data_IF_773376426596
#
_entry.id   IF_773376426596
#
_cell.length_a   1.000
_cell.length_b   1.000
_cell.length_c   1.000
_cell.angle_alpha   90.00
_cell.angle_beta   90.00
_cell.angle_gamma   90.00
#
_symmetry.space_group_name_H-M   'P 1'
#
loop_
_entity.id
_entity.type
_entity.pdbx_description
1 polymer ?
#
# COMPACT_ATOMS: atom_id res chain seq x y z
N UNK A 1 -10.61 -49.60 13.54
CA UNK A 1 -10.83 -49.15 12.93
C UNK A 1 -10.85 -47.41 12.59
N UNK A 2 -9.97 -47.04 13.59
CA UNK A 2 -10.23 -45.41 13.78
C UNK A 2 -10.44 -44.47 12.89
N UNK A 3 -11.08 -44.14 12.36
CA UNK A 3 -11.36 -42.96 11.00
C UNK A 3 -10.81 -41.63 11.88
N UNK A 4 -9.66 -41.30 12.26
CA UNK A 4 -9.36 -39.73 12.50
C UNK A 4 -9.96 -39.45 11.72
N UNK A 5 -11.41 -38.68 12.02
CA UNK A 5 -11.85 -37.33 11.33
C UNK A 5 -10.70 -36.13 11.89
N UNK A 6 -9.65 -35.64 10.53
CA UNK A 6 -8.74 -34.56 11.12
C UNK A 6 -9.67 -33.79 10.67
N UNK A 7 -10.37 -33.25 11.71
CA UNK A 7 -10.67 -32.10 12.40
C UNK A 7 -9.77 -30.86 11.77
N UNK A 8 -9.48 -30.32 10.31
CA UNK A 8 -8.97 -29.35 10.00
C UNK A 8 -9.91 -28.02 10.80
N UNK A 9 -8.77 -27.95 11.54
CA UNK A 9 -9.21 -26.47 12.30
C UNK A 9 -8.84 -25.18 11.74
N UNK A 10 -9.73 -25.22 10.81
CA UNK A 10 -10.27 -23.75 10.04
C UNK A 10 -11.05 -23.19 11.64
N UNK A 11 -9.97 -22.92 12.34
CA UNK A 11 -10.09 -21.37 12.93
C UNK A 11 -9.33 -20.19 12.15
N UNK A 12 -9.77 -19.77 10.84
CA UNK A 12 -10.02 -18.88 10.05
C UNK A 12 -9.01 -17.55 10.74
N UNK A 13 -8.08 -17.66 11.31
CA UNK A 13 -7.35 -16.44 11.98
C UNK A 13 -7.32 -15.44 11.39
N UNK A 14 -8.47 -14.61 10.99
CA UNK A 14 -8.56 -13.12 10.24
C UNK A 14 -6.96 -12.55 10.33
N UNK A 15 -5.91 -12.47 9.98
CA UNK A 15 -4.69 -11.87 9.61
C UNK A 15 -4.60 -11.35 8.34
N UNK A 16 -5.63 -11.72 7.17
CA UNK A 16 -5.15 -11.18 5.93
C UNK A 16 -6.04 -10.28 5.63
N UNK A 17 -5.57 -9.49 4.40
CA UNK A 17 -6.46 -8.44 3.98
C UNK A 17 -6.90 -8.20 2.74
N UNK A 18 -7.19 -8.44 2.11
CA UNK A 18 -6.90 -8.45 0.59
C UNK A 18 -7.64 -6.90 -0.36
N UNK A 19 -6.72 -6.24 -1.16
CA UNK A 19 -7.34 -5.39 -2.13
C UNK A 19 -7.03 -5.76 -3.23
N UNK A 20 -7.72 -5.84 -4.15
CA UNK A 20 -8.37 -5.85 -5.49
C UNK A 20 -7.83 -4.28 -6.28
N UNK A 21 -6.51 -4.29 -6.68
CA UNK A 21 -6.25 -2.81 -7.66
C UNK A 21 -6.96 -3.22 -9.16
N UNK A 22 -7.39 -2.19 -10.16
CA UNK A 22 -7.99 -2.08 -11.18
C UNK A 22 -6.13 -2.54 -12.24
N UNK A 23 -5.11 -2.32 -11.75
CA UNK A 23 -4.20 -2.49 -12.75
C UNK A 23 -3.20 -3.44 -11.68
N UNK A 24 -2.40 -4.05 -12.56
CA UNK A 24 -1.11 -4.98 -11.62
C UNK A 24 -0.35 -3.81 -11.35
N UNK A 25 0.19 -3.91 -9.85
CA UNK A 25 1.13 -3.57 -8.91
C UNK A 25 2.38 -3.87 -8.96
N UNK A 26 3.12 -2.49 -9.36
CA UNK A 26 5.22 -3.13 -9.75
C UNK A 26 5.91 -2.22 -8.52
N UNK A 27 5.43 -1.36 -7.44
CA UNK A 27 5.90 -1.17 -6.58
C UNK A 27 4.78 -0.61 -5.34
N UNK A 28 5.02 -0.52 -4.22
CA UNK A 28 4.28 -0.04 -2.91
C UNK A 28 5.40 0.25 -1.79
N UNK A 29 4.73 1.20 -0.96
CA UNK A 29 4.97 1.68 0.10
C UNK A 29 4.22 1.78 1.40
N UNK A 30 4.85 1.05 2.71
CA UNK A 30 3.84 1.44 3.75
C UNK A 30 4.44 2.85 4.52
N UNK A 31 3.92 4.10 4.97
CA UNK A 31 3.74 4.78 5.52
C UNK A 31 4.37 4.40 7.04
N UNK A 32 5.82 5.01 7.47
CA UNK A 32 5.38 4.95 8.95
C UNK A 32 5.14 5.84 10.38
N UNK A 33 4.30 6.66 9.83
CA UNK A 33 4.06 8.12 10.24
C UNK A 33 3.40 7.24 11.73
N UNK A 34 3.82 7.54 13.05
CA UNK A 34 3.05 7.06 13.89
C UNK A 34 1.73 8.04 14.62
N UNK A 35 1.47 8.91 13.60
CA UNK A 35 -0.01 9.92 13.93
C UNK A 35 -1.20 8.61 14.48
N UNK A 36 -2.18 8.48 15.06
CA UNK A 36 -2.52 7.29 15.58
C UNK A 36 -4.27 8.03 14.59
N UNK A 37 -3.98 9.15 14.23
CA UNK A 37 -5.34 9.57 13.32
C UNK A 37 -5.15 9.76 11.77
N UNK A 38 -3.74 9.44 11.51
CA UNK A 38 -3.41 9.29 10.41
C UNK A 38 -3.56 7.37 9.93
N UNK A 39 -4.58 6.95 9.39
CA UNK A 39 -4.54 5.27 8.78
C UNK A 39 -3.63 5.16 8.54
N UNK A 40 -2.76 3.90 8.59
CA UNK A 40 -2.25 2.83 7.85
C UNK A 40 -2.45 3.50 6.18
N UNK A 41 -0.84 4.36 5.58
CA UNK A 41 -1.23 4.73 4.53
C UNK A 41 -0.36 3.66 3.75
N UNK A 42 -0.87 2.94 2.76
CA UNK A 42 0.00 2.10 1.68
C UNK A 42 0.27 2.95 0.16
N UNK A 43 1.18 3.49 -0.31
CA UNK A 43 1.13 3.46 -1.66
C UNK A 43 1.38 2.34 -2.62
N UNK A 44 0.64 2.61 -3.43
CA UNK A 44 0.83 1.71 -4.45
C UNK A 44 1.31 1.92 -5.63
N UNK A 45 1.64 1.39 -6.93
CA UNK A 45 2.07 2.29 -8.11
C UNK A 45 1.83 1.25 -9.20
N UNK A 46 0.80 1.52 -9.87
CA UNK A 46 0.66 0.61 -11.25
C UNK A 46 1.51 -0.26 -12.18
N UNK A 47 1.57 -1.07 -13.09
CA UNK A 47 2.22 -0.86 -14.37
C UNK A 47 1.10 -1.26 -15.35
N UNK A 48 1.14 -0.14 -16.31
CA UNK A 48 0.64 0.23 -17.48
C UNK A 48 1.31 -0.12 -18.52
N UNK A 49 1.52 -0.73 -19.41
CA UNK A 49 2.45 -0.59 -20.71
C UNK A 49 2.33 0.85 -20.84
N UNK A 50 1.02 1.38 -21.42
CA UNK A 50 1.11 2.92 -21.81
C UNK A 50 1.75 4.21 -20.68
N UNK A 51 2.37 5.60 -21.54
CA UNK A 51 2.46 6.27 -20.69
C UNK A 51 1.10 6.97 -19.49
N UNK A 52 0.57 6.28 -19.01
CA UNK A 52 -0.50 6.33 -18.34
C UNK A 52 -0.80 5.69 -16.61
N UNK A 53 0.40 5.45 -16.28
CA UNK A 53 0.82 4.98 -14.93
C UNK A 53 0.37 5.65 -13.85
N UNK A 54 0.19 5.56 -12.75
CA UNK A 54 -0.30 5.73 -11.62
C UNK A 54 0.23 5.39 -10.07
N UNK A 55 0.03 6.38 -9.29
CA UNK A 55 0.35 6.00 -7.80
C UNK A 55 -0.91 6.56 -6.90
N UNK A 56 -1.40 5.18 -6.37
CA UNK A 56 -2.45 5.44 -5.38
C UNK A 56 -2.16 5.65 -3.79
N UNK A 57 -2.96 6.06 -3.10
CA UNK A 57 -2.58 5.50 -1.92
C UNK A 57 -4.24 5.21 -1.62
N UNK A 58 -3.48 4.28 -0.67
CA UNK A 58 -4.62 3.28 0.31
C UNK A 58 -4.44 3.70 1.77
N UNK A 59 -5.64 3.14 2.12
CA UNK A 59 -5.98 3.19 3.42
C UNK A 59 -6.70 2.07 4.36
N UNK A 60 -5.52 1.66 5.35
CA UNK A 60 -6.09 0.32 5.89
C UNK A 60 -6.88 1.28 7.75
N UNK A 61 -8.60 0.12 7.13
CA UNK A 61 -9.42 0.12 8.64
C UNK A 61 -8.98 -0.80 9.27
N UNK A 62 -8.58 -0.74 10.99
CA UNK A 62 -8.80 -1.93 11.16
C UNK A 62 -10.05 -2.61 11.87
N UNK A 63 -10.60 -1.53 12.07
CA UNK A 63 -12.09 -2.09 12.47
C UNK A 63 -13.03 -2.94 11.60
N UNK A 64 -12.96 -2.54 10.41
CA UNK A 64 -12.88 -3.19 9.46
C UNK A 64 -12.47 -4.43 8.87
N UNK A 65 -11.44 -4.32 8.88
CA UNK A 65 -10.28 -4.89 8.46
C UNK A 65 -10.36 -4.61 6.80
N UNK A 66 -9.94 -3.73 6.68
CA UNK A 66 -10.51 -3.69 4.68
C UNK A 66 -8.99 -2.40 4.80
N UNK A 67 -8.56 -2.48 3.27
CA UNK A 67 -8.11 -1.42 2.50
C UNK A 67 -8.91 -0.86 1.42
N UNK A 68 -8.37 0.71 1.48
CA UNK A 68 -9.52 1.24 0.41
C UNK A 68 -8.64 2.30 -0.09
N UNK A 69 -8.74 2.77 -1.77
CA UNK A 69 -8.31 3.76 -2.03
C UNK A 69 -8.75 5.40 -1.56
N UNK A 70 -7.83 6.02 -1.72
CA UNK A 70 -8.47 7.72 -1.02
C UNK A 70 -7.99 7.97 -2.22
N UNK A 71 -9.15 8.42 -3.08
CA UNK A 71 -9.73 8.88 -4.27
C UNK A 71 -9.10 10.63 -4.45
N UNK A 72 -9.00 11.00 -3.43
CA UNK A 72 -8.18 12.27 -3.41
C UNK A 72 -6.50 12.55 -2.92
N UNK A 73 -5.98 11.42 -3.24
CA UNK A 73 -4.57 10.91 -2.76
C UNK A 73 -3.89 9.73 -4.22
N UNK A 74 -4.06 10.51 -5.29
CA UNK A 74 -3.70 9.80 -6.06
C UNK A 74 -2.96 10.57 -7.40
N UNK A 75 -2.09 10.44 -7.86
CA UNK A 75 -1.47 11.17 -9.04
C UNK A 75 -0.93 10.43 -10.29
N UNK A 76 -0.76 11.07 -11.49
CA UNK A 76 -0.15 10.71 -12.41
C UNK A 76 1.13 10.04 -12.55
N UNK A 77 1.61 8.90 -13.15
CA UNK A 77 3.30 8.82 -12.92
C UNK A 77 3.46 8.42 -14.78
N UNK A 78 4.60 9.06 -15.25
CA UNK A 78 4.53 8.97 -17.13
C UNK A 78 4.75 7.14 -17.13
N UNK A 79 5.60 6.76 -15.89
CA UNK A 79 5.86 5.32 -16.24
C UNK A 79 5.97 4.55 -15.19
N UNK A 80 6.06 3.13 -14.85
CA UNK A 80 5.87 2.08 -14.10
C UNK A 80 6.74 2.42 -12.89
N UNK A 81 6.38 2.89 -11.87
CA UNK A 81 7.13 3.19 -10.22
C UNK A 81 8.04 2.16 -9.98
N UNK A 82 9.15 2.23 -10.11
CA UNK A 82 10.00 1.45 -10.06
C UNK A 82 10.27 1.55 -8.30
N UNK A 83 9.98 2.09 -7.89
CA UNK A 83 10.44 2.55 -6.57
C UNK A 83 9.48 3.61 -5.97
N UNK A 84 8.94 2.99 -4.68
CA UNK A 84 7.97 4.29 -4.02
C UNK A 84 8.49 4.05 -2.23
N UNK A 85 8.79 5.15 -1.82
CA UNK A 85 9.25 5.61 -0.39
C UNK A 85 8.53 6.63 0.52
N UNK A 86 8.07 5.94 1.37
CA UNK A 86 7.70 7.63 2.47
C UNK A 86 8.56 8.15 3.20
N UNK A 87 8.80 9.22 3.39
CA UNK A 87 9.82 9.76 3.99
C UNK A 87 9.48 9.34 5.72
N UNK A 88 11.27 8.44 6.15
CA UNK A 88 10.91 7.96 7.17
C UNK A 88 10.57 8.66 8.77
N UNK A 89 10.14 8.60 9.53
CA UNK A 89 9.41 8.89 10.78
C UNK A 89 11.04 9.16 11.43
N UNK A 90 11.46 10.40 11.79
CA UNK A 90 12.42 11.03 12.38
C UNK A 90 12.19 11.14 14.05
N UNK A 91 12.52 11.10 14.84
CA UNK A 91 12.32 11.84 16.08
C UNK A 91 12.09 13.41 16.07
N UNK A 92 12.05 14.02 15.50
CA UNK A 92 11.91 15.17 14.85
C UNK A 92 10.40 15.72 14.12
N UNK A 93 10.19 14.68 13.53
CA UNK A 93 8.60 14.44 12.72
C UNK A 93 7.99 13.42 14.10
N UNK A 94 7.97 13.50 15.01
CA UNK A 94 7.25 13.04 16.29
C UNK A 94 7.00 13.68 17.00
N UNK A 95 7.40 15.50 16.64
CA UNK A 95 6.96 16.33 17.46
C UNK A 95 6.27 17.39 16.40
N UNK A 96 6.44 17.35 14.89
CA UNK A 96 5.67 18.17 14.03
C UNK A 96 4.77 17.30 13.12
N UNK A 97 3.61 17.86 13.30
CA UNK A 97 2.34 17.14 11.74
C UNK A 97 2.77 17.46 10.47
N UNK A 98 3.79 16.18 10.64
CA UNK A 98 4.30 16.19 9.31
C UNK A 98 3.29 15.55 8.20
N UNK A 99 3.39 16.35 7.06
CA UNK A 99 2.25 15.63 6.41
C UNK A 99 3.34 14.49 5.22
N UNK A 100 2.93 13.57 5.02
CA UNK A 100 3.66 12.05 4.50
C UNK A 100 4.26 12.46 3.21
N UNK A 101 5.39 12.69 3.25
CA UNK A 101 6.45 12.71 1.87
C UNK A 101 6.65 11.47 1.30
N UNK A 102 5.89 11.41 -0.14
CA UNK A 102 6.28 10.31 -0.68
C UNK A 102 7.34 10.57 -2.10
N UNK A 103 8.67 9.74 -2.06
CA UNK A 103 9.35 9.52 -3.45
C UNK A 103 9.03 8.43 -3.80
N UNK A 104 9.31 8.78 -5.41
CA UNK A 104 8.94 7.96 -6.46
C UNK A 104 9.93 8.16 -7.62
N UNK A 105 10.52 7.04 -8.47
CA UNK A 105 11.44 6.89 -9.23
C UNK A 105 10.41 5.87 -10.52
N UNK A 106 10.72 5.87 -11.58
CA UNK A 106 10.46 5.23 -12.54
C UNK A 106 11.34 5.69 -13.90
N UNK A 107 11.65 5.17 -14.76
CA UNK A 107 12.42 5.15 -15.90
C UNK A 107 12.03 4.10 -16.80
N UNK A 108 12.35 4.05 -18.27
CA UNK A 108 12.13 3.75 -19.28
C UNK A 108 13.39 3.39 -20.07
N UNK A 109 13.89 1.72 -20.62
CA UNK A 109 14.78 2.22 -21.28
C UNK A 109 14.65 2.58 -22.72
N UNK A 110 15.96 3.38 -23.11
CA UNK A 110 15.76 3.91 -24.15
C UNK A 110 17.33 2.80 -25.01
N UNK A 111 16.55 2.09 -26.27
CA UNK A 111 17.19 1.29 -26.61
C UNK A 111 18.05 2.33 -28.14
#
# INVERSE_FOLDING_TARGET
>A
MDNSTQESHLRSDNNSVTYDSPHPLYAMAFSSNPNPQHHQRIAVGSFIEEYTNRVDILSFNPDTLSIKPQPSLSFDHPYPPTKLMFHPATHSSLQKTSSDLLATSGDYLRL
#
